data_IF_455864838601
#
_entry.id   IF_455864838601
#
_cell.length_a   1.000
_cell.length_b   1.000
_cell.length_c   1.000
_cell.angle_alpha   90.00
_cell.angle_beta   90.00
_cell.angle_gamma   90.00
#
_symmetry.space_group_name_H-M   'P 1'
#
loop_
_entity.id
_entity.type
_entity.pdbx_description
1 polymer ?
#
# COMPACT_ATOMS: atom_id res chain seq x y z
N UNK A 1 -12.81 17.44 -11.67
CA UNK A 1 -12.50 15.76 -11.96
C UNK A 1 -11.70 15.51 -12.05
N UNK A 2 -11.23 14.45 -11.68
CA UNK A 2 -9.49 13.83 -11.98
C UNK A 2 -9.66 13.43 -12.90
N UNK A 3 -7.84 13.72 -13.31
CA UNK A 3 -7.80 12.96 -14.51
C UNK A 3 -7.15 11.07 -14.25
N UNK A 4 -7.13 11.39 -13.06
CA UNK A 4 -6.37 9.54 -13.09
C UNK A 4 -7.89 9.12 -11.73
N UNK A 5 -8.63 8.74 -12.23
CA UNK A 5 -9.83 7.53 -11.13
C UNK A 5 -9.39 6.54 -11.07
N UNK A 6 -9.09 6.20 -10.12
CA UNK A 6 -8.73 5.03 -9.60
C UNK A 6 -9.72 4.03 -8.78
N UNK A 7 -10.66 4.55 -8.72
CA UNK A 7 -12.26 4.22 -8.40
C UNK A 7 -11.89 2.35 -8.49
N UNK A 8 -12.32 1.60 -8.00
CA UNK A 8 -12.78 0.62 -7.88
C UNK A 8 -11.20 -0.39 -7.83
N UNK A 9 -10.29 0.46 -7.94
CA UNK A 9 -8.80 -0.38 -8.36
C UNK A 9 -7.86 -0.98 -7.03
N UNK A 10 -7.08 -1.81 -6.72
CA UNK A 10 -6.38 -2.29 -5.32
C UNK A 10 -5.38 -2.15 -5.87
N UNK A 11 -4.20 -1.32 -4.99
CA UNK A 11 -2.66 -1.28 -5.25
C UNK A 11 -2.14 -1.82 -3.88
N UNK A 12 -0.97 -2.46 -4.21
CA UNK A 12 0.20 -2.69 -3.37
C UNK A 12 1.00 -1.81 -3.63
N UNK A 13 1.45 -0.87 -2.23
CA UNK A 13 2.46 -0.05 -2.40
C UNK A 13 3.76 -0.45 -1.68
N UNK A 14 5.15 -0.97 -2.07
CA UNK A 14 5.85 -1.25 -0.95
C UNK A 14 6.85 0.27 -0.40
N UNK A 15 7.54 -0.04 0.90
CA UNK A 15 8.00 0.86 1.12
C UNK A 15 7.15 2.28 1.40
N UNK A 16 6.16 1.78 1.66
CA UNK A 16 4.88 3.00 1.79
C UNK A 16 4.58 3.80 3.37
N UNK A 17 5.64 3.26 4.50
CA UNK A 17 5.14 3.28 5.94
C UNK A 17 6.02 5.74 5.65
N UNK A 18 6.44 5.88 5.01
CA UNK A 18 6.64 6.96 4.74
C UNK A 18 7.52 7.50 3.52
N UNK A 19 7.86 8.89 3.59
CA UNK A 19 8.23 9.35 2.32
C UNK A 19 7.47 9.33 0.49
N UNK A 20 8.68 9.06 0.06
CA UNK A 20 7.73 8.96 -1.66
C UNK A 20 6.60 8.01 -1.47
N UNK A 21 6.74 6.83 -0.92
CA UNK A 21 6.08 5.34 -1.32
C UNK A 21 4.99 5.85 -0.31
N UNK A 22 4.63 6.75 0.75
CA UNK A 22 3.82 6.98 1.67
C UNK A 22 2.89 8.55 0.52
N UNK A 23 3.66 9.04 -0.15
CA UNK A 23 2.71 9.81 -0.51
C UNK A 23 2.35 9.26 -1.79
N UNK A 24 2.53 8.36 -2.53
CA UNK A 24 2.14 7.50 -3.63
C UNK A 24 0.70 6.82 -3.04
N UNK A 25 0.77 6.29 -1.84
CA UNK A 25 -0.50 5.63 -1.38
C UNK A 25 -1.09 6.34 -1.32
N UNK A 26 -0.88 7.66 -0.64
CA UNK A 26 -2.15 8.71 -0.27
C UNK A 26 -2.74 9.33 -1.63
N UNK A 27 -2.28 9.57 -2.16
CA UNK A 27 -2.74 10.15 -3.61
C UNK A 27 -2.98 9.41 -4.37
N UNK A 28 -2.66 7.72 -4.15
CA UNK A 28 -3.70 6.59 -5.03
C UNK A 28 -4.92 7.11 -4.11
N UNK A 29 -4.55 6.63 -2.68
CA UNK A 29 -6.43 6.74 -1.94
C UNK A 29 -7.04 7.49 -2.55
N UNK A 30 -6.25 9.19 -2.59
CA UNK A 30 -7.27 10.26 -2.61
C UNK A 30 -8.08 10.16 -4.18
N UNK A 31 -7.00 9.27 -5.39
CA UNK A 31 -8.02 9.02 -6.39
C UNK A 31 -9.02 7.99 -6.58
N UNK A 32 -9.28 8.12 -5.18
CA UNK A 32 -10.66 6.50 -5.23
C UNK A 32 -9.91 5.09 -5.08
N UNK A 33 -8.16 4.77 -5.01
CA UNK A 33 -7.71 3.25 -4.77
C UNK A 33 -8.11 2.62 -3.22
N UNK A 34 -8.20 1.43 -3.52
CA UNK A 34 -7.85 0.42 -2.10
C UNK A 34 -6.27 0.91 -2.26
N UNK A 35 -5.89 0.89 -1.04
CA UNK A 35 -4.59 0.74 -0.86
C UNK A 35 -3.86 -0.29 0.25
N UNK A 36 -2.65 -1.04 -0.25
CA UNK A 36 -2.11 -1.97 0.78
C UNK A 36 -0.71 -1.41 1.14
N UNK A 37 -0.61 -0.84 2.84
CA UNK A 37 0.33 -0.13 2.92
C UNK A 37 1.87 -1.27 3.77
N UNK A 38 2.85 -1.21 2.74
CA UNK A 38 3.71 -2.41 3.30
C UNK A 38 4.92 -1.64 3.65
N UNK A 39 5.72 -2.02 4.66
CA UNK A 39 7.21 -2.00 5.05
C UNK A 39 7.47 -2.85 5.69
N UNK A 40 9.04 -3.00 5.92
CA UNK A 40 9.32 -3.82 7.31
C UNK A 40 8.74 -3.41 8.78
N UNK A 41 8.66 -2.49 9.23
CA UNK A 41 8.10 -1.75 10.54
C UNK A 41 6.46 -1.57 10.21
N UNK A 42 5.86 -3.03 11.66
CA UNK A 42 4.39 -2.86 11.57
C UNK A 42 3.46 -1.58 12.20
N UNK A 43 4.49 -0.84 12.89
CA UNK A 43 4.27 0.42 13.73
C UNK A 43 3.66 2.09 12.65
N UNK A 44 4.62 1.98 11.73
CA UNK A 44 4.74 3.35 10.58
C UNK A 44 3.61 2.30 9.79
N UNK A 45 3.58 1.21 9.14
CA UNK A 45 2.71 0.79 8.53
C UNK A 45 1.52 1.55 8.86
N UNK A 46 1.05 0.52 10.04
CA UNK A 46 -0.42 1.15 10.35
C UNK A 46 -1.08 2.40 11.10
N UNK A 47 0.30 3.00 11.31
CA UNK A 47 -0.31 4.62 11.42
C UNK A 47 -0.52 5.20 9.77
N UNK A 48 -0.18 4.63 8.64
CA UNK A 48 -0.58 5.75 8.11
C UNK A 48 -1.85 4.31 7.14
N UNK A 49 -2.16 3.40 7.27
CA UNK A 49 -2.87 2.41 7.30
C UNK A 49 -4.31 3.51 8.29
N UNK A 50 -4.02 3.52 8.73
CA UNK A 50 -5.27 4.57 10.43
C UNK A 50 -5.32 5.88 9.35
N UNK A 51 -4.37 6.65 8.96
CA UNK A 51 -4.71 8.29 8.28
C UNK A 51 -5.26 7.85 7.32
N UNK A 52 -5.09 7.10 6.67
CA UNK A 52 -5.48 7.23 5.07
C UNK A 52 -7.15 6.55 5.27
N UNK A 53 -7.40 5.67 5.86
CA UNK A 53 -8.90 5.15 6.68
C UNK A 53 -9.29 6.11 7.09
N UNK A 54 -8.97 7.29 8.14
CA UNK A 54 -9.71 8.19 8.81
C UNK A 54 -10.16 9.24 8.01
N UNK A 55 -9.19 9.44 6.60
CA UNK A 55 -9.78 10.28 5.41
C UNK A 55 -10.98 9.89 4.92
N UNK A 56 -10.49 8.69 4.67
CA UNK A 56 -11.08 8.21 2.83
C UNK A 56 -12.42 7.24 3.63
N UNK A 57 -12.36 6.91 5.22
CA UNK A 57 -13.66 5.56 5.55
C UNK A 57 -12.63 4.48 5.76
N UNK A 58 -13.33 3.73 6.84
CA UNK A 58 -13.15 1.96 6.99
C UNK A 58 -12.38 1.40 5.53
N UNK A 59 -11.33 0.60 5.34
CA UNK A 59 -11.25 -0.33 4.56
C UNK A 59 -10.56 -0.11 3.31
N UNK A 60 -10.37 1.34 3.39
CA UNK A 60 -9.36 1.80 2.02
C UNK A 60 -8.07 1.67 1.84
N UNK A 61 -7.46 1.32 3.50
CA UNK A 61 -6.07 0.76 3.38
C UNK A 61 -5.77 0.42 4.40
N UNK A 62 -5.13 -0.54 4.31
CA UNK A 62 -4.79 -2.14 5.33
C UNK A 62 -3.22 -2.11 5.42
N UNK A 63 -2.31 -2.50 6.25
CA UNK A 63 -1.33 -2.83 6.86
C UNK A 63 -0.81 -4.17 6.79
N UNK A 64 0.11 -4.56 5.97
CA UNK A 64 0.96 -5.49 6.15
C UNK A 64 2.04 -5.26 5.93
N UNK A 65 3.29 -5.26 6.97
CA UNK A 65 4.71 -4.98 7.27
C UNK A 65 4.85 -6.45 6.36
N UNK A 66 5.81 -6.37 5.43
CA UNK A 66 6.43 -7.67 5.27
C UNK A 66 7.83 -6.79 4.25
N UNK A 67 8.65 -8.25 4.95
CA UNK A 67 9.95 -7.71 3.83
C UNK A 67 9.79 -8.44 2.49
N UNK A 68 10.73 -7.87 1.85
CA UNK A 68 10.37 -8.12 0.23
C UNK A 68 11.47 -8.66 -0.03
N UNK A 69 12.38 -8.81 0.82
CA UNK A 69 13.37 -10.42 0.15
C UNK A 69 12.84 -11.67 0.69
N UNK A 70 11.68 -11.84 1.26
CA UNK A 70 10.94 -13.01 1.68
C UNK A 70 10.15 -13.55 0.44
N UNK A 71 9.92 -14.26 -0.05
CA UNK A 71 9.03 -14.74 -0.73
C UNK A 71 7.72 -15.06 -0.59
N UNK A 72 8.00 -16.04 0.83
CA UNK A 72 6.45 -16.22 1.36
C UNK A 72 6.14 -15.02 2.08
N UNK A 73 6.83 -13.59 2.31
CA UNK A 73 6.03 -12.87 2.69
C UNK A 73 5.33 -11.89 1.71
N UNK A 74 5.93 -11.77 0.52
CA UNK A 74 5.70 -10.87 -0.15
C UNK A 74 3.77 -11.78 -0.50
N UNK A 75 4.52 -12.82 -0.64
CA UNK A 75 2.87 -13.82 -1.42
C UNK A 75 2.02 -13.88 -0.14
N UNK A 76 2.21 -13.74 1.12
CA UNK A 76 1.54 -13.21 2.16
C UNK A 76 0.57 -12.09 1.96
N UNK A 77 1.47 -11.06 1.65
CA UNK A 77 0.85 -9.72 1.12
C UNK A 77 0.18 -9.45 -0.05
N UNK A 78 0.64 -10.29 -1.05
CA UNK A 78 -0.54 -10.53 -2.00
C UNK A 78 -1.90 -11.07 -1.34
N UNK A 79 -1.99 -11.92 -0.69
CA UNK A 79 -3.03 -12.88 -0.28
C UNK A 79 -3.94 -12.10 0.84
N UNK A 80 -3.11 -11.67 1.55
CA UNK A 80 -3.80 -10.55 2.42
C UNK A 80 -4.51 -9.27 1.34
N UNK A 81 -4.29 -8.77 0.70
CA UNK A 81 -4.71 -7.56 -0.38
C UNK A 81 -5.85 -8.45 -0.88
N UNK A 82 -5.93 -9.46 -1.80
CA UNK A 82 -6.63 -10.04 -2.42
C UNK A 82 -7.68 -10.31 -1.43
N UNK A 83 -7.62 -10.93 -0.26
CA UNK A 83 -8.99 -10.96 1.06
C UNK A 83 -9.71 -10.01 1.32
N UNK A 84 -8.41 -8.81 1.39
CA UNK A 84 -9.19 -7.53 1.62
C UNK A 84 -10.44 -6.82 0.48
N UNK A 85 -9.47 -6.91 -0.89
CA UNK A 85 -10.19 -6.13 -1.49
C UNK A 85 -10.14 -6.59 -2.77
N UNK A 86 -10.82 -8.03 -2.68
CA UNK A 86 -10.74 -9.34 -3.91
C UNK A 86 -10.06 -9.15 -4.99
N UNK A 87 -8.97 -8.41 -5.03
CA UNK A 87 -7.89 -8.33 -6.38
C UNK A 87 -6.59 -7.43 -6.27
N UNK A 88 -6.21 -7.54 -6.98
CA UNK A 88 -4.64 -6.44 -6.83
C UNK A 88 -4.36 -6.18 -8.59
N UNK A 89 -4.83 -4.75 -8.64
CA UNK A 89 -4.73 -4.41 -10.12
C UNK A 89 -3.61 -3.26 -10.63
N UNK A 90 -2.63 -3.27 -9.36
CA UNK A 90 -1.32 -2.24 -9.49
C UNK A 90 -0.39 -2.47 -8.29
N UNK A 91 0.88 -2.96 -8.30
CA UNK A 91 2.19 -3.18 -7.47
C UNK A 91 2.92 -1.74 -7.99
N UNK A 92 3.36 -0.84 -7.06
CA UNK A 92 4.23 -0.35 -6.83
C UNK A 92 5.30 -0.33 -6.29
N UNK A 93 6.77 -0.73 -6.27
CA UNK A 93 7.80 -1.15 -5.84
C UNK A 93 8.16 0.12 -5.69
N UNK A 94 8.14 0.30 -4.69
CA UNK A 94 9.06 1.50 -3.70
C UNK A 94 9.64 1.31 -2.74
N UNK A 95 10.80 0.08 -2.77
CA UNK A 95 11.20 -0.45 -1.32
C UNK A 95 12.25 0.83 -1.24
N UNK A 96 13.15 1.39 -0.19
CA UNK A 96 13.76 1.79 0.16
C UNK A 96 14.56 1.35 -0.37
N UNK A 97 14.96 1.17 -1.78
CA UNK A 97 16.28 0.47 -2.63
C UNK A 97 17.28 1.01 -1.78
N UNK A 98 18.29 0.18 -1.41
CA UNK A 98 19.89 0.33 -1.70
C UNK A 98 20.07 0.76 -2.88
N UNK A 99 20.67 1.85 -2.85
CA UNK A 99 20.95 2.30 -4.04
C UNK A 99 22.40 2.20 -4.95
N UNK A 100 22.92 1.40 -4.50
CA UNK A 100 24.26 1.04 -4.55
C UNK A 100 24.20 -0.51 -5.17
N UNK A 101 24.93 -0.18 -6.09
CA UNK A 101 25.19 -1.71 -6.98
C UNK A 101 26.17 -1.98 -7.45
#
# INVERSE_FOLDING_TARGET
MSLFDLSGKSAIITGSSRGIGRAIAEAMADQGAKVTISSRKPGPCQEVADAINKKHGDGTAIAVPANISSKDELQAMVDATNKAFGKVDVVVCNAAANPYY
#
